data_IF_961146695467
#
_entry.id   IF_961146695467
#
_cell.length_a   1.000
_cell.length_b   1.000
_cell.length_c   1.000
_cell.angle_alpha   90.00
_cell.angle_beta   90.00
_cell.angle_gamma   90.00
#
_symmetry.space_group_name_H-M   'P 1'
#
loop_
_entity.id
_entity.type
_entity.pdbx_description
1 polymer ?
#
# COMPACT_ATOMS: atom_id res chain seq x y z
N UNK A 1 -36.16 3.83 23.06
CA UNK A 1 -35.37 5.25 24.08
C UNK A 1 -33.83 4.85 23.06
N UNK A 2 -33.76 4.20 22.63
CA UNK A 2 -32.50 3.56 21.65
C UNK A 2 -31.57 4.29 20.69
N UNK A 3 -32.27 5.27 20.16
CA UNK A 3 -31.33 6.28 19.46
C UNK A 3 -30.11 7.27 20.08
N UNK A 4 -30.43 8.17 21.10
CA UNK A 4 -29.73 9.05 21.72
C UNK A 4 -28.58 8.51 22.35
N UNK A 5 -28.70 7.54 22.74
CA UNK A 5 -27.03 6.54 23.51
C UNK A 5 -25.84 6.03 22.08
N UNK A 6 -26.48 5.81 20.93
CA UNK A 6 -25.54 5.40 20.37
C UNK A 6 -25.15 7.05 19.34
N UNK A 7 -25.65 8.22 19.46
CA UNK A 7 -25.29 9.47 19.36
C UNK A 7 -24.44 9.76 20.38
N UNK A 8 -24.44 9.74 21.93
CA UNK A 8 -23.60 9.86 22.67
C UNK A 8 -22.26 9.30 22.60
N UNK A 9 -21.80 8.16 21.76
CA UNK A 9 -20.35 8.16 21.74
C UNK A 9 -19.47 8.58 20.03
N UNK A 10 -20.82 9.05 18.88
CA UNK A 10 -19.80 9.06 17.90
C UNK A 10 -19.75 10.94 17.68
N UNK A 11 -18.22 10.88 18.49
CA UNK A 11 -17.51 12.41 18.31
C UNK A 11 -17.73 12.57 16.80
N UNK A 12 -18.02 13.83 17.19
CA UNK A 12 -17.80 14.18 15.16
C UNK A 12 -16.19 13.68 14.78
N UNK A 13 -16.07 13.06 14.02
CA UNK A 13 -14.91 13.36 13.32
C UNK A 13 -14.22 14.58 12.32
N UNK A 14 -13.67 15.17 12.84
CA UNK A 14 -12.52 16.36 12.49
C UNK A 14 -12.30 16.16 11.07
N UNK A 15 -11.87 17.00 10.12
CA UNK A 15 -11.70 16.68 8.49
C UNK A 15 -10.12 16.18 8.69
N UNK A 16 -9.15 16.53 9.47
CA UNK A 16 -8.11 15.83 9.64
C UNK A 16 -7.80 14.04 10.01
N UNK A 17 -9.08 13.74 10.61
CA UNK A 17 -9.34 12.61 11.16
C UNK A 17 -9.95 11.75 10.07
N UNK A 18 -10.86 12.30 9.36
CA UNK A 18 -11.12 11.81 8.41
C UNK A 18 -10.60 11.53 6.79
N UNK A 19 -9.14 13.06 6.66
CA UNK A 19 -8.83 12.46 5.50
C UNK A 19 -7.46 11.38 6.00
N UNK A 20 -7.07 11.32 7.30
CA UNK A 20 -6.11 9.83 7.74
C UNK A 20 -6.80 8.22 7.36
N UNK A 21 -8.20 8.46 7.68
CA UNK A 21 -9.31 7.82 7.58
C UNK A 21 -9.34 6.93 5.87
N UNK A 22 -9.35 7.88 5.40
CA UNK A 22 -9.08 7.87 4.14
C UNK A 22 -7.98 7.43 3.12
N UNK A 23 -6.62 7.95 3.61
CA UNK A 23 -5.69 7.84 3.29
C UNK A 23 -5.07 6.25 3.60
N UNK A 24 -5.70 5.52 5.12
CA UNK A 24 -5.31 4.38 5.27
C UNK A 24 -6.40 3.24 4.67
N UNK A 25 -7.40 3.58 4.39
CA UNK A 25 -8.61 2.72 3.53
C UNK A 25 -8.93 2.50 2.06
N UNK A 26 -8.48 3.73 1.88
CA UNK A 26 -8.79 4.39 0.46
C UNK A 26 -9.87 4.92 0.53
N UNK A 27 -10.64 5.25 -0.56
CA UNK A 27 -12.05 5.65 -1.30
C UNK A 27 -12.78 4.90 -2.75
N UNK A 28 -13.81 5.56 -2.44
CA UNK A 28 -14.19 4.73 -4.22
C UNK A 28 -13.71 5.33 -5.37
N UNK A 29 -12.62 6.22 -5.01
CA UNK A 29 -12.08 7.12 -6.43
C UNK A 29 -10.61 6.93 -6.19
N UNK A 30 -10.13 6.60 -5.23
CA UNK A 30 -8.53 6.73 -4.89
C UNK A 30 -8.34 5.47 -3.82
N UNK A 31 -7.01 5.06 -4.14
CA UNK A 31 -6.66 3.55 -3.34
C UNK A 31 -5.71 4.22 -1.82
N UNK A 32 -5.80 3.49 -1.17
CA UNK A 32 -5.31 3.74 0.50
C UNK A 32 -3.81 4.61 -0.02
N UNK A 33 -3.14 5.20 0.86
CA UNK A 33 -1.81 5.98 0.84
C UNK A 33 -0.85 4.73 1.55
N UNK A 34 0.57 4.98 0.84
CA UNK A 34 1.28 4.60 1.73
C UNK A 34 2.10 5.93 2.16
N UNK A 35 1.91 5.98 3.60
CA UNK A 35 2.86 7.39 3.86
C UNK A 35 3.51 6.76 4.70
N UNK A 36 4.10 5.64 5.08
CA UNK A 36 5.20 5.88 5.91
C UNK A 36 5.61 3.95 5.37
N UNK A 37 6.86 3.81 5.37
CA UNK A 37 7.16 2.52 4.40
C UNK A 37 7.27 1.16 5.79
N UNK A 38 6.87 1.66 7.04
CA UNK A 38 6.59 0.38 8.13
C UNK A 38 5.41 0.00 7.99
N UNK A 39 4.41 0.69 7.44
CA UNK A 39 3.30 0.17 6.66
C UNK A 39 2.84 -0.55 5.55
N UNK A 40 4.30 -0.53 5.06
CA UNK A 40 4.59 -1.16 3.52
C UNK A 40 3.37 -3.20 3.35
N UNK A 41 3.41 -3.51 4.34
CA UNK A 41 3.24 -4.96 4.52
C UNK A 41 1.96 -5.20 4.86
N UNK A 42 1.52 -3.88 5.31
CA UNK A 42 -0.74 -3.82 5.75
C UNK A 42 -1.15 -3.23 4.37
N UNK A 43 -0.16 -2.57 3.53
CA UNK A 43 -0.93 -1.52 2.69
C UNK A 43 -0.83 -2.48 1.50
N UNK A 44 0.10 -3.31 1.20
CA UNK A 44 0.13 -3.83 0.00
C UNK A 44 -1.20 -4.62 -0.14
N UNK A 45 -2.11 -5.18 0.89
CA UNK A 45 -2.89 -6.04 0.95
C UNK A 45 -4.25 -4.95 0.51
N UNK A 46 -4.08 -4.06 1.41
CA UNK A 46 -5.36 -2.98 0.95
C UNK A 46 -4.97 -2.53 -0.36
N UNK A 47 -4.03 -1.84 -0.89
CA UNK A 47 -4.06 -1.45 -2.28
C UNK A 47 -4.60 -2.61 -3.20
N UNK A 48 -3.69 -3.90 -3.05
CA UNK A 48 -4.20 -4.88 -4.11
C UNK A 48 -5.82 -5.20 -4.20
N UNK A 49 -6.32 -5.36 -3.00
CA UNK A 49 -7.54 -5.67 -2.49
C UNK A 49 -8.72 -4.69 -3.39
N UNK A 50 -8.33 -3.37 -3.40
CA UNK A 50 -8.37 -1.69 -3.98
C UNK A 50 -8.50 -2.01 -5.36
N UNK A 51 -7.59 -2.72 -5.86
CA UNK A 51 -6.95 -1.88 -7.19
C UNK A 51 -8.29 -3.25 -7.85
N UNK A 52 -8.19 -4.65 -7.01
CA UNK A 52 -8.99 -5.58 -7.28
C UNK A 52 -10.12 -5.40 -7.94
N UNK A 53 -10.80 -4.60 -6.61
CA UNK A 53 -12.16 -4.44 -6.45
C UNK A 53 -12.89 -3.45 -7.29
N UNK A 54 -11.78 -2.42 -8.32
CA UNK A 54 -12.47 -1.43 -9.06
C UNK A 54 -11.86 -1.57 -9.88
N UNK A 55 -10.67 -2.19 -9.94
CA UNK A 55 -9.78 -2.12 -11.66
C UNK A 55 -9.28 -3.64 -11.99
N UNK A 56 -9.80 -4.88 -11.48
CA UNK A 56 -9.61 -5.89 -11.56
C UNK A 56 -8.80 -5.72 -13.37
N UNK A 57 -9.22 -5.43 -14.17
CA UNK A 57 -8.91 -6.33 -15.45
C UNK A 57 -7.14 -5.06 -15.51
N UNK A 58 -7.00 -4.08 -14.78
CA UNK A 58 -5.91 -3.35 -14.97
C UNK A 58 -4.70 -4.46 -13.93
N UNK A 59 -5.26 -5.09 -12.85
CA UNK A 59 -4.17 -5.47 -12.09
C UNK A 59 -3.37 -6.45 -12.74
N UNK A 60 -3.38 -6.88 -14.29
CA UNK A 60 -2.81 -7.71 -14.84
C UNK A 60 -1.62 -7.17 -15.40
N UNK A 61 -1.16 -5.31 -15.07
CA UNK A 61 -0.70 -4.92 -15.35
C UNK A 61 0.72 -4.82 -14.38
N UNK A 62 0.44 -5.03 -13.00
CA UNK A 62 0.86 -4.91 -12.34
C UNK A 62 2.32 -6.22 -12.36
N UNK A 63 1.62 -7.60 -12.50
CA UNK A 63 2.46 -8.92 -12.37
C UNK A 63 3.04 -9.24 -13.91
N UNK A 64 2.61 -8.54 -15.17
CA UNK A 64 3.27 -8.66 -16.17
C UNK A 64 3.20 -7.19 -17.10
N UNK A 65 4.89 -7.00 -16.94
CA UNK A 65 5.09 -5.82 -18.15
C UNK A 65 4.43 -5.55 -19.34
N UNK A 66 3.97 -4.36 -19.71
CA UNK A 66 3.50 -3.94 -20.25
C UNK A 66 4.03 -3.77 -21.75
N UNK A 67 3.52 -4.26 -22.94
CA UNK A 67 5.04 -4.32 -24.38
C UNK A 67 4.02 -2.89 -24.73
N UNK A 68 4.94 -2.47 -25.63
CA UNK A 68 4.17 -1.75 -26.52
C UNK A 68 3.82 -2.38 -27.84
N UNK A 69 2.82 -2.05 -28.25
CA UNK A 69 3.02 -2.78 -29.70
C UNK A 69 4.00 -2.48 -30.81
N UNK A 70 4.68 -3.16 -31.98
CA UNK A 70 5.19 -2.69 -32.58
C UNK A 70 4.95 -3.27 -33.76
N UNK A 71 5.02 -1.90 -34.62
CA UNK A 71 5.25 -2.16 -36.36
C UNK A 71 6.74 -2.60 -36.76
N UNK A 72 6.12 -3.13 -38.31
CA UNK A 72 6.72 -3.87 -38.87
C UNK A 72 8.25 -3.04 -38.82
N UNK A 73 8.54 -1.97 -38.69
CA UNK A 73 9.99 -1.38 -38.24
C UNK A 73 10.43 -1.17 -37.55
N UNK A 74 10.21 -2.25 -36.02
CA UNK A 74 10.24 -2.44 -35.04
C UNK A 74 10.47 -1.16 -34.14
N UNK A 75 9.04 0.16 -34.50
CA UNK A 75 8.93 1.30 -33.81
C UNK A 75 7.92 1.15 -33.46
N UNK A 76 7.18 1.70 -32.00
CA UNK A 76 6.05 1.95 -31.76
C UNK A 76 5.05 1.99 -32.51
N UNK A 77 3.88 1.35 -32.52
CA UNK A 77 2.51 1.90 -33.07
C UNK A 77 2.14 2.74 -32.85
N UNK A 78 2.07 3.98 -33.48
CA UNK A 78 1.21 5.40 -32.80
C UNK A 78 -0.64 5.12 -33.01
N UNK A 79 -0.51 5.52 -31.31
CA UNK A 79 -1.85 5.53 -30.32
C UNK A 79 -3.59 5.11 -31.36
N UNK A 80 -3.68 5.95 -32.60
CA UNK A 80 -4.49 5.85 -33.10
C UNK A 80 -4.73 4.33 -34.16
N UNK A 81 -3.84 4.44 -34.53
CA UNK A 81 -3.26 2.93 -35.11
C UNK A 81 -3.60 1.84 -34.69
N UNK A 82 -3.40 1.40 -32.69
CA UNK A 82 -3.68 0.75 -32.02
C UNK A 82 -5.19 -0.04 -31.85
N UNK A 83 -5.14 -1.54 -32.25
CA UNK A 83 -6.52 -1.84 -32.12
C UNK A 83 -7.56 -1.56 -30.72
N UNK A 84 -8.46 -1.98 -30.37
CA UNK A 84 -9.00 -1.66 -29.16
C UNK A 84 -8.96 -2.22 -28.31
N UNK A 85 -8.50 -3.48 -28.01
CA UNK A 85 -7.79 -4.29 -27.10
C UNK A 85 -6.86 -3.83 -27.01
N UNK A 86 -5.45 -3.81 -27.94
CA UNK A 86 -4.01 -2.77 -27.68
C UNK A 86 -4.61 -1.35 -27.42
N UNK A 87 -5.67 -0.69 -27.22
CA UNK A 87 -5.53 0.58 -26.74
C UNK A 87 -6.05 0.19 -25.19
N UNK A 88 -7.63 -0.47 -25.06
CA UNK A 88 -7.57 -0.93 -23.45
C UNK A 88 -5.90 -1.51 -22.42
N UNK A 89 -5.36 -2.65 -23.49
CA UNK A 89 -4.13 -2.39 -22.53
C UNK A 89 -3.14 -1.49 -22.60
N UNK A 90 -3.25 -0.76 -23.09
CA UNK A 90 -2.10 1.10 -23.00
C UNK A 90 -3.03 1.69 -22.09
N UNK A 91 -4.27 1.87 -21.50
CA UNK A 91 -4.95 2.58 -20.86
C UNK A 91 -4.72 1.89 -19.45
N UNK A 92 -4.96 0.63 -19.07
CA UNK A 92 -5.05 -0.10 -18.28
C UNK A 92 -3.46 -0.05 -17.84
N UNK A 93 -2.41 -0.34 -18.46
CA UNK A 93 -0.88 -0.09 -17.78
C UNK A 93 -1.27 1.30 -17.25
N UNK A 94 -1.54 2.59 -17.89
CA UNK A 94 -1.33 4.06 -17.31
C UNK A 94 -2.37 4.31 -16.32
N UNK A 95 -3.32 3.54 -16.22
CA UNK A 95 -4.45 3.94 -14.81
C UNK A 95 -3.36 3.51 -13.85
N UNK A 96 -2.45 1.72 -13.24
CA UNK A 96 -2.01 1.04 -12.69
C UNK A 96 -1.21 2.61 -12.47
N UNK A 97 -0.18 2.82 -13.48
CA UNK A 97 0.98 4.14 -12.86
C UNK A 97 0.44 4.83 -12.11
N UNK A 98 -0.77 5.65 -12.89
CA UNK A 98 -1.33 6.30 -11.88
C UNK A 98 -1.86 6.12 -10.34
N UNK A 99 -2.59 5.09 -10.69
CA UNK A 99 -2.80 4.67 -8.88
C UNK A 99 -1.77 4.29 -7.87
N UNK A 100 -0.69 4.21 -8.64
CA UNK A 100 0.53 3.59 -7.68
C UNK A 100 1.37 4.86 -7.94
N UNK A 101 1.40 5.95 -8.27
CA UNK A 101 1.60 7.61 -8.05
C UNK A 101 0.82 8.38 -7.04
N UNK A 102 -0.55 7.87 -6.92
CA UNK A 102 -1.89 8.21 -5.84
C UNK A 102 -1.25 7.93 -4.72
N UNK A 103 -1.49 6.55 -4.75
CA UNK A 103 -1.11 5.39 -3.39
C UNK A 103 0.36 5.75 -2.35
N UNK A 104 1.64 5.79 -3.18
CA UNK A 104 2.92 6.03 -3.05
C UNK A 104 3.02 7.38 -2.50
N UNK A 105 3.73 7.80 -1.60
CA UNK A 105 4.04 9.40 -1.29
C UNK A 105 5.59 9.23 -2.10
N UNK A 106 5.45 10.90 -2.48
CA UNK A 106 6.40 11.12 -2.99
C UNK A 106 7.89 10.79 -2.44
N UNK A 107 8.27 10.77 -1.51
CA UNK A 107 9.83 10.46 -1.02
C UNK A 107 10.09 9.42 -1.02
N UNK A 108 9.28 8.14 -0.72
CA UNK A 108 9.26 6.75 -1.03
C UNK A 108 9.77 6.65 -2.97
N UNK A 109 8.57 7.34 -3.75
CA UNK A 109 8.46 7.21 -4.92
C UNK A 109 9.87 7.08 -5.73
N UNK A 110 10.55 8.42 -5.28
CA UNK A 110 11.44 9.26 -5.98
C UNK A 110 12.79 8.19 -5.36
N UNK A 111 12.40 7.49 -4.66
CA UNK A 111 14.03 6.04 -4.12
C UNK A 111 13.71 4.82 -4.68
N UNK A 112 12.75 5.06 -5.98
CA UNK A 112 12.52 3.62 -6.76
C UNK A 112 13.06 3.76 -8.16
N UNK A 113 14.24 2.72 -8.47
CA UNK A 113 14.59 2.63 -9.32
C UNK A 113 13.82 1.82 -10.80
N UNK A 114 12.88 2.47 -10.57
CA UNK A 114 12.16 1.74 -11.72
C UNK A 114 12.40 2.35 -13.33
N UNK A 115 11.71 1.85 -14.02
CA UNK A 115 12.00 1.95 -15.84
C UNK A 115 10.68 2.80 -15.77
N UNK A 116 9.68 3.15 -15.50
CA UNK A 116 8.76 3.55 -15.49
C UNK A 116 6.97 2.97 -16.31
N UNK A 117 7.43 1.33 -15.91
CA UNK A 117 5.94 0.70 -16.33
C UNK A 117 5.59 0.35 -15.00
N UNK A 118 4.50 0.44 -14.80
CA UNK A 118 3.59 -0.36 -13.78
C UNK A 118 4.32 -1.64 -12.71
N UNK A 119 4.38 -2.58 -13.41
CA UNK A 119 5.16 -3.84 -13.06
C UNK A 119 6.92 -3.38 -12.58
N UNK A 120 7.57 -2.45 -13.34
CA UNK A 120 8.66 -2.08 -12.59
C UNK A 120 8.77 -1.21 -11.66
N UNK A 121 7.82 -0.16 -11.17
CA UNK A 121 7.22 0.45 -10.10
C UNK A 121 7.35 -0.28 -9.04
N UNK A 122 6.12 -1.69 -8.90
CA UNK A 122 5.56 -2.61 -8.23
C UNK A 122 6.71 -3.52 -7.33
N UNK A 123 7.35 -4.03 -8.85
CA UNK A 123 8.46 -4.91 -8.31
C UNK A 123 9.58 -4.15 -7.57
N UNK A 124 9.80 -2.80 -7.89
CA UNK A 124 10.89 -2.04 -7.13
C UNK A 124 10.24 -2.24 -5.63
N UNK A 125 8.95 -1.13 -5.71
CA UNK A 125 8.47 -1.22 -4.16
C UNK A 125 8.61 -2.46 -3.80
N UNK A 126 8.52 -3.91 -4.41
CA UNK A 126 8.52 -4.99 -3.34
C UNK A 126 10.05 -5.36 -2.87
N UNK A 127 10.74 -5.37 -3.88
CA UNK A 127 12.04 -5.59 -3.72
C UNK A 127 12.86 -4.67 -2.77
N UNK A 128 12.55 -3.40 -2.48
CA UNK A 128 13.06 -2.68 -1.10
C UNK A 128 12.32 -3.13 0.01
N UNK A 129 11.05 -3.47 0.10
CA UNK A 129 10.77 -3.25 1.42
C UNK A 129 10.27 -5.11 1.84
N UNK A 130 10.44 -5.78 0.76
CA UNK A 130 10.32 -7.42 0.88
C UNK A 130 11.11 -7.93 1.02
N UNK A 131 12.17 -7.34 -0.17
CA UNK A 131 13.80 -7.87 -0.33
C UNK A 131 14.60 -7.38 0.22
N UNK A 132 14.21 -7.40 1.83
CA UNK A 132 15.68 -7.75 2.47
C UNK A 132 14.72 -8.77 3.32
N UNK A 133 15.03 -10.50 3.22
CA UNK A 133 14.95 -11.50 4.04
C UNK A 133 15.98 -10.66 5.87
N UNK A 134 16.58 -9.90 5.29
CA UNK A 134 17.32 -9.04 6.66
C UNK A 134 16.96 -8.43 7.18
N UNK A 135 15.93 -7.72 6.57
CA UNK A 135 15.21 -6.62 7.67
C UNK A 135 13.76 -7.65 8.27
N UNK A 136 13.40 -8.17 7.70
CA UNK A 136 12.38 -8.95 8.52
C UNK A 136 13.22 -10.34 9.45
N UNK A 137 14.20 -10.43 9.20
CA UNK A 137 15.03 -11.04 10.14
C UNK A 137 15.51 -10.14 11.30
N UNK A 138 15.80 -9.09 10.98
CA UNK A 138 16.09 -7.83 11.71
C UNK A 138 14.81 -7.24 12.18
N UNK A 139 13.72 -7.14 11.87
CA UNK A 139 12.22 -6.84 12.56
C UNK A 139 12.20 -8.38 13.88
N UNK A 140 12.42 -9.57 13.35
CA UNK A 140 12.26 -10.70 14.52
C UNK A 140 13.31 -10.41 15.28
N UNK A 141 14.24 -9.98 14.98
CA UNK A 141 15.50 -9.73 15.98
C UNK A 141 15.39 -8.79 16.87
N UNK A 142 15.57 -7.70 16.42
CA UNK A 142 14.07 -6.46 17.44
C UNK A 142 13.68 -7.06 18.27
N UNK A 143 11.72 -7.36 18.05
CA UNK A 143 11.14 -8.10 18.53
C UNK A 143 11.55 -8.31 19.64
N UNK A 144 12.24 -9.94 19.43
CA UNK A 144 13.04 -11.07 20.07
C UNK A 144 13.43 -10.37 21.28
N UNK A 145 14.47 -9.50 20.75
CA UNK A 145 15.33 -8.84 21.45
C UNK A 145 14.23 -7.73 22.98
N UNK A 146 13.28 -7.35 22.40
CA UNK A 146 12.23 -6.27 23.29
C UNK A 146 11.40 -7.37 24.11
N UNK A 147 11.12 -8.12 23.42
CA UNK A 147 10.53 -9.42 24.17
C UNK A 147 11.48 -10.16 25.27
N UNK A 148 12.57 -10.17 25.23
CA UNK A 148 13.57 -11.12 26.51
C UNK A 148 13.81 -9.41 27.33
N UNK A 149 13.72 -8.41 27.06
CA UNK A 149 13.86 -7.61 28.11
C UNK A 149 12.78 -7.09 28.28
N UNK A 150 12.15 -7.56 27.83
CA UNK A 150 10.52 -7.19 28.57
C UNK A 150 10.32 -7.44 29.94
N UNK A 151 9.82 -7.17 30.97
CA UNK A 151 9.84 -7.19 32.39
C UNK A 151 8.83 -6.13 32.99
N UNK A 152 8.05 -6.74 34.44
CA UNK A 152 7.42 -5.99 34.70
C UNK A 152 8.28 -4.55 35.63
N UNK A 153 7.81 -3.60 35.81
CA UNK A 153 8.18 -2.20 36.34
C UNK A 153 7.77 -2.24 37.75
N UNK A 154 8.68 -1.37 38.21
CA UNK A 154 7.70 -1.56 40.18
C UNK A 154 7.04 -0.59 39.83
N UNK A 155 5.86 -0.64 40.76
CA UNK A 155 4.30 -0.04 40.38
C UNK A 155 3.70 0.10 39.42
N UNK A 156 4.27 -0.81 38.33
CA UNK A 156 3.05 -1.04 37.45
C UNK A 156 1.92 -2.30 37.84
N UNK A 157 0.99 -1.87 37.37
CA UNK A 157 -0.46 -2.59 37.69
C UNK A 157 -0.21 -3.69 36.74
N UNK A 158 -1.10 -5.34 37.14
CA UNK A 158 -1.16 -6.22 35.80
C UNK A 158 -1.65 -5.58 34.64
N UNK A 159 -2.51 -4.57 34.53
CA UNK A 159 -3.40 -4.28 33.22
C UNK A 159 -2.52 -3.53 32.57
N UNK A 160 -1.36 -2.84 32.97
CA UNK A 160 -0.34 -2.12 32.39
C UNK A 160 0.55 -2.62 31.52
N UNK A 161 0.74 -3.64 32.37
CA UNK A 161 1.81 -4.87 31.87
C UNK A 161 1.21 -5.64 30.51
N UNK A 162 0.14 -5.64 30.74
CA UNK A 162 -0.96 -6.37 29.60
C UNK A 162 -0.71 -5.64 28.26
N UNK A 163 -1.69 -4.43 28.79
CA UNK A 163 -1.21 -3.31 27.45
C UNK A 163 -0.03 -3.21 27.18
N UNK A 164 1.04 -3.11 27.71
CA UNK A 164 2.52 -3.27 27.49
C UNK A 164 2.61 -4.19 25.94
N UNK A 165 2.19 -5.24 26.36
CA UNK A 165 2.77 -6.71 25.97
C UNK A 165 2.07 -7.05 24.95
N UNK A 166 0.84 -6.39 24.83
CA UNK A 166 -0.04 -5.93 23.93
C UNK A 166 0.15 -5.42 22.70
N UNK A 167 1.18 -3.77 23.00
CA UNK A 167 1.73 -3.27 21.84
C UNK A 167 3.31 -3.75 21.83
N UNK A 168 3.62 -4.72 22.09
CA UNK A 168 4.87 -5.22 21.61
C UNK A 168 4.56 -6.04 20.74
N UNK A 169 3.14 -6.85 20.19
CA UNK A 169 3.06 -7.69 19.93
C UNK A 169 2.24 -7.24 18.49
N UNK A 170 2.23 -6.08 18.31
CA UNK A 170 1.18 -4.88 17.17
C UNK A 170 2.53 -4.50 16.27
N UNK A 171 3.01 -4.87 15.96
CA UNK A 171 4.55 -4.08 15.15
C UNK A 171 4.45 -5.60 13.98
#
# INVERSE_FOLDING_TARGET
MDNECYNAFASPMTITQNTMLENETGTTQKPPKLLDIDDFSGWVDRFGNWVEAYHLDAWEHIEVEYSRPLGNNKVNIPIRELSAEEKKKYKDEKLIISLLQQAIKEDIFILLQHNGSACSIWNELESKFLGSDDMLKNKKSLMKKEFDLFRGLRNESIKQIIERYCNLLKV
#
